data_IF_864168683107
#
_entry.id   IF_864168683107
#
_cell.length_a   1.000
_cell.length_b   1.000
_cell.length_c   1.000
_cell.angle_alpha   90.00
_cell.angle_beta   90.00
_cell.angle_gamma   90.00
#
_symmetry.space_group_name_H-M   'P 1'
#
loop_
_entity.id
_entity.type
_entity.pdbx_description
1 polymer ?
#
# COMPACT_ATOMS: atom_id res chain seq x y z
N UNK A 1 2.43 15.68 17.44
CA UNK A 1 1.89 16.95 16.95
C UNK A 1 2.31 16.46 15.03
N UNK A 2 2.86 15.43 14.88
CA UNK A 2 3.61 15.34 13.30
C UNK A 2 2.21 14.43 12.79
N UNK A 3 1.45 13.45 13.52
CA UNK A 3 0.15 13.04 12.78
C UNK A 3 -0.83 13.69 12.36
N UNK A 4 -1.18 14.55 13.65
CA UNK A 4 -2.10 15.93 13.20
C UNK A 4 -2.00 16.70 12.42
N UNK A 5 -0.43 17.08 11.86
CA UNK A 5 -0.19 17.71 10.58
C UNK A 5 0.09 17.21 9.49
N UNK A 6 -0.11 15.78 9.16
CA UNK A 6 -0.30 14.57 8.08
C UNK A 6 -1.74 14.59 8.28
N UNK A 7 -2.55 14.54 9.32
CA UNK A 7 -4.27 14.06 9.12
C UNK A 7 -4.51 15.88 8.40
N UNK A 8 -4.18 17.22 9.05
CA UNK A 8 -5.24 18.39 8.15
C UNK A 8 -4.64 18.57 6.70
N UNK A 9 -3.60 17.70 6.13
CA UNK A 9 -3.50 17.50 4.61
C UNK A 9 -4.07 16.53 3.86
N UNK A 10 -5.09 15.71 4.88
CA UNK A 10 -5.68 14.71 3.90
C UNK A 10 -7.61 15.47 4.08
N UNK A 11 -7.58 15.70 3.04
CA UNK A 11 -9.22 16.18 2.18
C UNK A 11 -10.15 14.88 2.16
N UNK A 12 -11.22 15.71 3.28
CA UNK A 12 -12.30 14.64 3.04
C UNK A 12 -13.24 15.12 1.71
N UNK A 13 -13.62 14.23 0.62
CA UNK A 13 -14.67 14.74 -0.21
C UNK A 13 -15.96 14.28 -0.16
N UNK A 14 -16.95 14.65 0.19
CA UNK A 14 -18.00 13.79 0.47
C UNK A 14 -18.95 13.35 -0.81
N UNK A 15 -19.74 12.16 -1.26
CA UNK A 15 -20.18 11.81 -2.32
C UNK A 15 -19.14 11.22 -3.23
N UNK A 16 -18.32 11.20 -3.21
CA UNK A 16 -17.31 10.41 -4.15
C UNK A 16 -16.68 9.11 -4.23
N UNK A 17 -16.62 8.28 -5.12
CA UNK A 17 -17.35 8.52 -6.23
C UNK A 17 -19.10 8.36 -6.25
N UNK A 18 -19.40 7.98 -4.95
CA UNK A 18 -21.02 7.51 -5.15
C UNK A 18 -21.15 7.96 -4.06
N UNK A 19 -22.84 8.37 -3.72
CA UNK A 19 -23.49 9.21 -2.83
C UNK A 19 -23.29 8.38 -1.13
N UNK A 20 -22.49 9.04 0.19
CA UNK A 20 -22.27 7.95 1.25
C UNK A 20 -21.39 7.74 1.34
N UNK A 21 -20.41 7.66 0.20
CA UNK A 21 -18.87 8.09 -0.04
C UNK A 21 -18.01 9.08 0.89
N UNK A 22 -17.07 8.84 1.77
CA UNK A 22 -16.40 9.99 2.46
C UNK A 22 -15.16 9.67 1.90
N UNK A 23 -14.92 10.13 0.51
CA UNK A 23 -13.07 9.64 -0.07
C UNK A 23 -12.12 10.63 0.61
N UNK A 24 -11.05 9.59 0.88
CA UNK A 24 -9.64 10.57 1.29
C UNK A 24 -8.93 10.55 0.29
N UNK A 25 -9.13 12.20 -0.21
CA UNK A 25 -7.80 12.43 -0.84
C UNK A 25 -6.21 13.10 -0.06
N UNK A 26 -5.30 12.36 -0.43
CA UNK A 26 -4.02 12.36 -0.12
C UNK A 26 -3.22 13.18 -0.96
N UNK A 27 -3.56 13.62 -2.07
CA UNK A 27 -2.95 14.93 -3.13
C UNK A 27 -2.48 15.78 -2.52
N UNK A 28 -2.90 16.65 -1.12
CA UNK A 28 -2.69 17.38 -0.38
C UNK A 28 -1.65 17.28 0.16
N UNK A 29 -1.26 16.15 0.62
CA UNK A 29 0.37 15.81 1.34
C UNK A 29 1.56 15.75 0.67
N UNK A 30 1.17 15.70 -1.03
CA UNK A 30 2.11 15.60 -2.29
C UNK A 30 2.24 17.45 -2.34
N UNK A 31 1.72 18.02 -2.41
CA UNK A 31 1.57 19.54 -2.61
C UNK A 31 2.39 20.44 -1.22
N UNK A 32 2.78 19.96 -0.01
CA UNK A 32 3.02 20.63 0.92
C UNK A 32 4.60 19.77 1.28
N UNK A 33 5.77 20.04 1.13
CA UNK A 33 7.00 19.45 1.34
C UNK A 33 6.77 18.87 2.79
N UNK A 34 6.71 19.74 3.77
CA UNK A 34 6.72 19.13 5.06
C UNK A 34 5.67 17.90 5.29
N UNK A 35 4.71 18.29 5.22
CA UNK A 35 3.69 16.54 4.63
C UNK A 35 4.00 15.93 3.92
N UNK A 36 4.64 15.86 2.81
CA UNK A 36 5.52 14.93 2.30
C UNK A 36 6.38 14.03 3.29
N UNK A 37 7.69 15.15 3.72
CA UNK A 37 8.44 14.28 4.51
C UNK A 37 8.15 13.90 5.73
N UNK A 38 6.90 14.33 6.23
CA UNK A 38 6.41 13.69 7.69
C UNK A 38 5.76 12.63 7.47
N UNK A 39 5.17 12.08 6.19
CA UNK A 39 4.39 10.96 5.98
C UNK A 39 5.40 9.95 5.54
N UNK A 40 6.72 10.59 4.98
CA UNK A 40 7.55 9.31 4.29
C UNK A 40 8.40 8.91 5.74
N UNK A 41 8.61 9.71 6.46
CA UNK A 41 9.14 9.56 7.98
C UNK A 41 8.27 8.37 8.64
N UNK A 42 7.06 8.81 8.86
CA UNK A 42 6.08 8.17 9.92
C UNK A 42 5.89 6.62 8.99
N UNK A 43 5.88 6.48 7.84
CA UNK A 43 5.75 5.09 6.90
C UNK A 43 7.19 4.23 7.05
N UNK A 44 8.29 5.20 7.14
CA UNK A 44 9.58 4.16 7.60
C UNK A 44 9.62 3.52 8.97
N UNK A 45 9.66 4.43 9.80
CA UNK A 45 9.52 4.34 11.33
C UNK A 45 9.22 3.49 12.07
N UNK A 46 8.30 2.81 11.95
CA UNK A 46 7.65 1.13 12.03
C UNK A 46 8.70 0.06 11.75
N UNK A 47 9.30 0.41 10.68
CA UNK A 47 10.05 -0.74 10.06
C UNK A 47 11.67 -0.69 9.84
N UNK A 48 12.39 0.27 11.17
CA UNK A 48 13.19 0.48 10.99
C UNK A 48 14.36 0.03 11.22
N UNK A 49 13.55 -1.18 12.12
CA UNK A 49 15.00 -2.35 12.12
C UNK A 49 14.62 -3.87 11.47
N UNK A 50 14.11 -3.33 10.32
CA UNK A 50 13.78 -4.62 9.47
C UNK A 50 14.53 -4.80 8.41
N UNK A 51 15.65 -5.42 7.56
CA UNK A 51 16.27 -5.26 6.36
C UNK A 51 14.99 -5.23 5.46
N UNK A 52 14.78 -4.85 4.17
CA UNK A 52 13.69 -4.99 3.58
C UNK A 52 14.29 -4.49 1.88
N UNK A 53 14.23 -5.94 0.96
CA UNK A 53 14.81 -5.95 -0.35
C UNK A 53 14.09 -5.38 -0.93
N UNK A 54 12.57 -5.02 -0.92
CA UNK A 54 11.38 -4.54 -1.68
C UNK A 54 10.62 -3.92 -1.13
N UNK A 55 9.48 -2.99 -1.73
CA UNK A 55 8.22 -2.25 -1.67
C UNK A 55 7.39 -2.24 -3.36
N UNK A 56 6.47 -3.23 -2.42
CA UNK A 56 5.53 -3.85 -3.65
C UNK A 56 4.20 -2.51 -3.29
N UNK A 57 4.29 -1.58 -4.22
CA UNK A 57 3.09 -0.64 -4.34
C UNK A 57 1.72 -1.18 -4.94
N UNK A 58 1.28 -0.75 -4.52
CA UNK A 58 -0.26 -0.62 -5.14
C UNK A 58 -0.86 -0.23 -6.46
N UNK A 59 -1.47 -0.48 -7.10
CA UNK A 59 -2.06 0.57 -8.01
C UNK A 59 -3.36 1.22 -7.76
N UNK A 60 -3.50 2.79 -7.66
CA UNK A 60 -2.62 3.28 -8.68
C UNK A 60 -1.90 4.20 -6.99
N UNK A 61 -2.77 4.47 -6.39
CA UNK A 61 -1.93 5.81 -5.35
C UNK A 61 -1.19 5.28 -4.45
N UNK A 62 -0.88 4.01 -4.12
CA UNK A 62 0.44 3.55 -3.41
C UNK A 62 1.72 3.64 -4.35
N UNK A 63 1.71 3.93 -5.90
CA UNK A 63 2.65 4.34 -6.30
C UNK A 63 3.20 5.98 -5.72
N UNK A 64 2.72 6.67 -5.35
CA UNK A 64 2.65 8.14 -4.72
C UNK A 64 3.65 8.11 -3.74
N UNK A 65 3.48 7.33 -2.81
CA UNK A 65 4.88 7.25 -1.96
C UNK A 65 5.58 5.97 -2.18
N UNK A 66 5.24 5.06 -2.62
CA UNK A 66 5.70 3.71 -2.41
C UNK A 66 7.50 3.84 -3.09
N UNK A 67 7.53 4.12 -4.54
CA UNK A 67 8.74 4.51 -4.68
C UNK A 67 9.91 5.46 -3.50
N UNK A 68 9.45 6.22 -3.27
CA UNK A 68 10.49 7.22 -2.09
C UNK A 68 10.75 6.07 -0.89
N UNK A 69 9.25 5.47 -0.37
CA UNK A 69 9.29 4.67 0.85
C UNK A 69 10.36 3.67 0.17
N UNK A 70 10.38 3.16 -1.10
CA UNK A 70 11.41 2.08 -1.72
C UNK A 70 12.97 2.63 -1.00
N UNK A 71 13.12 4.00 -1.72
CA UNK A 71 14.42 4.61 -1.88
C UNK A 71 14.91 4.81 -0.28
N UNK A 72 13.99 4.82 0.77
CA UNK A 72 14.31 5.18 2.47
C UNK A 72 15.05 3.92 2.73
N UNK A 73 14.37 2.50 2.65
CA UNK A 73 14.92 1.60 3.03
C UNK A 73 16.42 1.20 1.61
N UNK A 74 16.18 1.77 1.40
CA UNK A 74 17.46 1.06 0.21
C UNK A 74 16.81 -0.28 -0.66
N UNK A 75 15.77 0.06 -0.73
CA UNK A 75 14.89 -1.09 -1.57
C UNK A 75 14.47 -1.47 -3.37
N UNK A 76 14.03 -2.12 -3.42
CA UNK A 76 13.99 -2.18 -5.15
C UNK A 76 12.46 -1.61 -4.88
N UNK A 77 12.12 -1.13 -6.11
CA UNK A 77 10.13 -0.96 -5.60
C UNK A 77 9.60 -1.68 -6.90
N UNK A 78 8.81 -2.45 -6.50
CA UNK A 78 7.84 -3.29 -6.99
C UNK A 78 6.23 -2.72 -7.61
N UNK A 79 5.88 -2.68 -8.93
CA UNK A 79 4.35 -1.99 -8.92
C UNK A 79 3.49 -3.53 -9.17
N UNK A 80 2.77 -3.30 -8.37
CA UNK A 80 1.55 -4.25 -8.35
C UNK A 80 0.10 -3.91 -9.09
N UNK A 81 0.08 -3.64 -10.38
CA UNK A 81 -1.39 -3.10 -11.22
C UNK A 81 -2.14 -3.90 -11.63
N UNK A 82 -3.50 -3.35 -12.04
CA UNK A 82 -4.45 -4.57 -12.54
C UNK A 82 -4.25 -4.78 -14.18
N UNK A 83 -4.58 -5.77 -14.56
CA UNK A 83 -4.61 -6.82 -15.34
C UNK A 83 -4.28 -6.10 -16.40
N UNK A 84 -3.15 -6.10 -17.67
CA UNK A 84 -3.04 -5.72 -18.40
C UNK A 84 -2.56 -4.18 -18.32
N UNK A 85 -1.65 -4.00 -17.67
CA UNK A 85 -1.02 -2.70 -17.64
C UNK A 85 0.31 -3.31 -16.97
N UNK A 86 1.11 -4.09 -17.11
CA UNK A 86 2.37 -4.22 -17.17
C UNK A 86 2.93 -4.88 -18.73
N UNK A 87 4.12 -4.95 -19.05
CA UNK A 87 4.35 -5.26 -20.04
C UNK A 87 4.98 -6.19 -20.81
N UNK A 88 5.51 -6.78 -19.26
CA UNK A 88 6.27 -8.20 -19.63
C UNK A 88 5.50 -9.40 -18.91
N UNK A 89 5.95 -10.54 -18.43
CA UNK A 89 5.48 -11.57 -18.45
C UNK A 89 4.84 -11.39 -16.40
N UNK A 90 3.70 -12.10 -16.43
CA UNK A 90 3.02 -11.51 -14.69
C UNK A 90 2.62 -13.00 -14.69
N UNK A 91 2.44 -12.92 -13.00
CA UNK A 91 1.78 -13.81 -12.26
C UNK A 91 0.20 -12.81 -12.16
N UNK A 92 -0.52 -13.48 -11.34
CA UNK A 92 -2.23 -12.68 -11.12
C UNK A 92 -2.64 -13.65 -10.37
N UNK A 93 -3.76 -12.32 -9.63
CA UNK A 93 -4.84 -12.93 -8.38
C UNK A 93 -5.96 -12.39 -8.81
N UNK A 94 -7.02 -12.89 -8.70
CA UNK A 94 -8.05 -11.90 -8.46
C UNK A 94 -9.03 -11.95 -7.15
N UNK A 95 -9.68 -11.23 -6.86
CA UNK A 95 -9.50 -10.48 -5.76
C UNK A 95 -11.15 -9.63 -5.59
N UNK A 96 -11.64 -9.99 -4.94
CA UNK A 96 -13.05 -9.43 -4.77
C UNK A 96 -13.23 -7.87 -4.51
N UNK A 97 -14.04 -7.15 -4.80
CA UNK A 97 -14.13 -5.73 -4.83
C UNK A 97 -15.74 -5.44 -3.79
N UNK A 98 -16.14 -4.42 -3.07
CA UNK A 98 -17.72 -4.70 -3.11
C UNK A 98 -18.40 -4.96 -4.33
N UNK A 99 -18.31 -4.15 -5.15
CA UNK A 99 -19.02 -4.32 -6.54
C UNK A 99 -17.87 -5.44 -7.73
N UNK A 100 -18.10 -7.05 -7.64
CA UNK A 100 -17.39 -7.40 -8.68
C UNK A 100 -16.18 -8.05 -7.82
N UNK A 101 -15.03 -8.37 -9.32
CA UNK A 101 -13.85 -8.74 -9.01
C UNK A 101 -13.04 -8.38 -9.66
N UNK A 102 -11.58 -8.20 -9.39
CA UNK A 102 -10.37 -7.39 -10.25
C UNK A 102 -9.25 -8.16 -10.43
N UNK A 103 -8.38 -7.65 -11.12
CA UNK A 103 -7.05 -8.97 -11.29
C UNK A 103 -6.04 -8.09 -10.88
N UNK A 104 -4.68 -8.54 -9.53
CA UNK A 104 -3.85 -7.61 -10.04
C UNK A 104 -2.73 -8.57 -10.68
N UNK A 105 -2.14 -7.66 -11.18
CA UNK A 105 -0.79 -8.71 -11.69
C UNK A 105 0.71 -7.66 -11.13
N UNK A 106 1.54 -8.81 -11.53
CA UNK A 106 3.05 -8.55 -10.75
C UNK A 106 3.89 -9.28 -11.88
N UNK A 107 5.41 -8.68 -12.42
CA UNK A 107 6.04 -9.37 -12.97
C UNK A 107 6.38 -10.18 -12.59
N UNK A 108 6.95 -11.14 -13.39
CA UNK A 108 7.57 -13.31 -12.75
C UNK A 108 8.75 -12.72 -12.23
N UNK A 109 9.28 -11.92 -12.64
CA UNK A 109 10.93 -11.23 -12.22
C UNK A 109 10.98 -10.10 -11.23
N UNK A 110 9.78 -9.41 -10.53
CA UNK A 110 9.94 -8.71 -9.77
C UNK A 110 10.74 -9.41 -7.97
N UNK A 111 10.26 -10.38 -7.47
CA UNK A 111 10.84 -11.25 -6.51
C UNK A 111 11.77 -11.81 -6.70
N UNK A 112 12.57 -12.14 -5.85
CA UNK A 112 13.79 -13.35 -5.70
C UNK A 112 13.40 -13.84 -4.78
N UNK A 113 13.57 -15.19 -4.42
CA UNK A 113 13.57 -16.33 -3.57
C UNK A 113 13.95 -15.95 -2.05
N UNK A 114 13.20 -15.48 -0.60
CA UNK A 114 13.67 -15.00 0.01
C UNK A 114 13.73 -13.37 0.26
N UNK A 115 13.39 -12.50 -0.65
CA UNK A 115 13.24 -10.96 -0.57
C UNK A 115 12.25 -11.07 0.61
N UNK A 116 12.44 -9.98 1.27
CA UNK A 116 11.81 -9.02 2.48
C UNK A 116 11.22 -8.26 1.65
N UNK A 117 10.21 -8.13 2.08
CA UNK A 117 8.85 -7.32 1.09
C UNK A 117 7.97 -6.89 2.38
N UNK A 118 8.19 -5.45 1.81
CA UNK A 118 6.96 -4.58 2.33
C UNK A 118 5.88 -4.06 1.41
N UNK A 119 4.39 -4.90 1.83
CA UNK A 119 3.27 -4.14 0.78
C UNK A 119 2.59 -2.24 0.96
N UNK A 120 2.59 -1.76 0.27
CA UNK A 120 1.91 -0.29 0.70
C UNK A 120 1.01 0.03 -0.05
N UNK A 121 -0.01 0.56 0.19
CA UNK A 121 -0.73 1.44 -0.52
C UNK A 121 -1.19 2.84 0.60
N UNK A 122 -1.95 3.45 -0.10
CA UNK A 122 -2.17 5.02 0.48
C UNK A 122 -3.53 4.51 1.52
N UNK A 123 -4.31 3.43 0.95
CA UNK A 123 -5.26 3.32 1.96
C UNK A 123 -5.95 1.86 2.41
N UNK A 124 -6.00 1.48 3.51
CA UNK A 124 -6.73 -0.07 3.47
C UNK A 124 -8.00 0.06 4.38
N UNK A 125 -8.56 -0.01 3.33
CA UNK A 125 -10.46 -0.47 2.97
C UNK A 125 -10.92 -2.13 3.60
N UNK A 126 -11.07 -2.69 2.57
CA UNK A 126 -11.46 -4.02 2.98
C UNK A 126 -10.36 -4.93 2.71
N UNK A 127 -9.16 -4.69 2.55
CA UNK A 127 -7.77 -5.48 2.60
C UNK A 127 -7.80 -6.26 1.18
N UNK A 128 -8.48 -6.62 0.57
CA UNK A 128 -8.73 -7.39 -0.82
C UNK A 128 -7.38 -7.40 -1.64
N UNK A 129 -7.46 -5.68 -2.40
CA UNK A 129 -6.21 -5.72 -2.78
C UNK A 129 -4.63 -6.13 -2.28
N UNK A 130 -4.70 -5.71 -0.67
CA UNK A 130 -3.38 -6.08 -0.06
C UNK A 130 -2.98 -7.91 0.14
N UNK A 131 -4.31 -8.42 0.01
CA UNK A 131 -4.39 -9.65 0.33
C UNK A 131 -3.81 -10.18 -1.35
N UNK A 132 -4.11 -10.11 -2.25
CA UNK A 132 -3.87 -10.57 -3.59
C UNK A 132 -2.46 -10.40 -3.95
N UNK A 133 -2.05 -9.00 -3.58
CA UNK A 133 -0.21 -8.65 -3.33
C UNK A 133 0.07 -9.63 -2.80
N UNK A 134 -0.01 -9.64 -1.31
CA UNK A 134 0.54 -10.74 -0.72
C UNK A 134 0.85 -12.31 -1.18
N UNK A 135 -0.35 -12.63 -1.90
CA UNK A 135 -0.53 -13.91 -2.62
C UNK A 135 0.55 -13.84 -3.88
N UNK A 136 0.55 -12.84 -4.52
CA UNK A 136 1.32 -12.81 -5.55
C UNK A 136 2.89 -12.78 -4.89
N UNK A 137 3.49 -12.17 -4.06
CA UNK A 137 5.15 -12.04 -3.32
C UNK A 137 4.84 -13.29 -2.83
N UNK A 138 4.03 -14.24 -2.20
CA UNK A 138 4.53 -15.92 -1.55
C UNK A 138 4.51 -16.55 -2.59
N UNK A 139 4.14 -16.41 -4.16
CA UNK A 139 3.41 -17.51 -4.88
C UNK A 139 5.43 -16.80 -5.74
N UNK A 140 5.58 -15.69 -5.87
CA UNK A 140 7.19 -15.56 -6.12
C UNK A 140 8.40 -15.78 -5.31
N UNK A 141 8.34 -16.43 -4.13
CA UNK A 141 9.09 -17.14 -2.98
C UNK A 141 9.59 -15.86 -1.95
N UNK A 142 9.31 -15.06 -2.25
CA UNK A 142 9.24 -13.73 -1.41
C UNK A 142 8.59 -13.93 0.21
N UNK A 143 9.08 -12.85 1.04
CA UNK A 143 8.67 -13.13 2.39
C UNK A 143 7.63 -11.76 3.30
N UNK A 144 6.86 -11.71 2.85
CA UNK A 144 5.98 -10.54 3.53
C UNK A 144 6.41 -9.93 4.96
N UNK A 145 7.06 -9.05 5.09
CA UNK A 145 7.61 -8.51 6.61
C UNK A 145 6.92 -7.50 6.92
N UNK A 146 5.77 -6.46 6.38
CA UNK A 146 5.13 -5.65 7.02
C UNK A 146 4.29 -5.33 5.90
N UNK A 147 3.10 -4.40 6.68
CA UNK A 147 1.93 -4.00 5.43
C UNK A 147 1.85 -2.54 5.92
N UNK A 148 2.08 -1.61 5.29
CA UNK A 148 2.52 0.25 5.14
C UNK A 148 1.53 0.97 4.63
N UNK A 149 0.46 1.68 4.99
CA UNK A 149 -0.63 2.49 4.64
C UNK A 149 -0.69 3.57 5.32
N UNK A 150 -0.92 4.90 4.81
CA UNK A 150 -1.30 6.31 5.41
C UNK A 150 -2.96 6.24 5.65
N UNK A 151 -3.58 5.58 5.60
CA UNK A 151 -5.38 5.81 6.00
C UNK A 151 -5.51 4.24 6.51
N UNK A 152 -6.18 3.88 7.15
CA UNK A 152 -7.03 2.73 7.53
C UNK A 152 -8.42 3.14 7.49
N UNK A 153 -9.33 2.37 6.95
CA UNK A 153 -10.36 2.78 7.40
C UNK A 153 -10.85 1.46 8.18
N UNK A 154 -11.19 1.79 9.62
CA UNK A 154 -10.99 0.63 10.74
C UNK A 154 -12.79 -0.02 10.70
N UNK A 155 -13.53 0.84 10.35
CA UNK A 155 -14.88 0.20 10.43
C UNK A 155 -14.99 -1.27 8.82
N UNK A 156 -13.88 -1.21 7.75
CA UNK A 156 -14.29 -1.85 7.07
C UNK A 156 -13.48 -3.46 7.24
N UNK A 157 -12.38 -3.52 8.53
CA UNK A 157 -11.91 -4.51 9.16
C UNK A 157 -11.09 -5.28 8.16
N UNK A 158 -10.22 -4.07 7.27
CA UNK A 158 -9.58 -4.56 6.28
C UNK A 158 -7.90 -5.15 6.73
N UNK A 159 -7.62 -4.97 7.85
CA UNK A 159 -6.71 -5.86 8.39
C UNK A 159 -6.90 -7.35 8.60
N UNK A 160 -8.50 -7.50 8.63
CA UNK A 160 -8.54 -9.27 8.64
C UNK A 160 -8.33 -10.12 7.54
N UNK A 161 -7.81 -9.22 6.56
CA UNK A 161 -7.41 -9.53 5.35
C UNK A 161 -5.63 -10.23 5.01
N UNK A 162 -4.96 -9.24 6.07
CA UNK A 162 -3.68 -9.76 6.05
C UNK A 162 -2.97 -10.71 7.26
N UNK A 163 -1.84 -10.92 6.84
CA UNK A 163 -1.12 -11.57 7.55
C UNK A 163 -1.10 -11.51 9.10
N UNK A 164 -1.77 -12.33 10.18
CA UNK A 164 -2.19 -11.97 11.68
C UNK A 164 -0.69 -11.49 11.92
N UNK A 165 0.32 -12.75 11.90
CA UNK A 165 1.97 -12.09 12.10
C UNK A 165 2.69 -11.21 11.82
N UNK A 166 2.25 -10.56 10.65
CA UNK A 166 3.05 -9.65 10.42
C UNK A 166 2.32 -8.22 10.49
N UNK A 167 3.34 -7.63 10.75
CA UNK A 167 2.90 -6.01 11.46
C UNK A 167 2.56 -5.22 10.49
N UNK A 168 1.58 -4.55 10.67
CA UNK A 168 0.42 -3.58 9.54
C UNK A 168 0.18 -2.72 10.46
N UNK A 169 1.35 -1.49 9.91
CA UNK A 169 1.18 0.34 10.45
C UNK A 169 0.37 0.57 9.46
N UNK A 170 -0.78 2.18 9.60
CA UNK A 170 -1.58 3.01 9.53
C UNK A 170 -1.16 4.30 10.11
N UNK A 171 -0.58 5.32 9.40
CA UNK A 171 -0.38 6.61 9.65
C UNK A 171 -1.99 7.30 10.85
N UNK A 172 -2.53 7.14 9.65
CA UNK A 172 -4.26 7.78 10.39
C UNK A 172 -5.57 6.33 10.62
N UNK A 173 -6.28 6.49 11.42
CA UNK A 173 -7.03 5.40 11.08
C UNK A 173 -8.57 6.79 11.56
N UNK A 174 -9.18 6.24 10.78
CA UNK A 174 -11.05 6.90 10.65
C UNK A 174 -12.18 5.26 10.88
#
# INVERSE_FOLDING_TARGET
MDTEYIRSHIRTIPDFPETGIQFKDITPLLLDTKANELTLSALQKPFDTFTIDKVVGLESRGFLFGPSLAAKFQAGFVPARKKGKLPYKTIQKEYGLEYGKDILEMHTDAINPGDKVIIHDDLLATGGTAKAATELVLELGGQVVGYSFIIELSFLSGKNQLLKEIPSHSIIQY
#
